data_IF_866474099471
#
_entry.id   IF_866474099471
#
_cell.length_a   1.000
_cell.length_b   1.000
_cell.length_c   1.000
_cell.angle_alpha   90.00
_cell.angle_beta   90.00
_cell.angle_gamma   90.00
#
_symmetry.space_group_name_H-M   'P 1'
#
loop_
_entity.id
_entity.type
_entity.pdbx_description
1 polymer ?
#
# COMPACT_ATOMS: atom_id res chain seq x y z
N UNK A 1 -3.29 9.84 -23.21
CA UNK A 1 -2.79 9.49 -22.44
C UNK A 1 -3.14 9.41 -21.05
N UNK A 2 -3.62 9.01 -20.50
CA UNK A 2 -4.32 9.26 -18.90
C UNK A 2 -3.21 9.08 -18.44
N UNK A 3 -2.72 10.62 -17.46
CA UNK A 3 -2.03 10.94 -15.95
C UNK A 3 -2.27 9.61 -15.01
N UNK A 4 -1.06 9.02 -14.61
CA UNK A 4 -1.25 8.17 -13.56
C UNK A 4 -1.63 9.07 -12.02
N UNK A 5 -2.67 9.15 -11.28
CA UNK A 5 -3.06 10.29 -10.42
C UNK A 5 -1.75 9.88 -9.31
N UNK A 6 -1.72 11.31 -8.56
CA UNK A 6 -1.16 11.34 -7.37
C UNK A 6 -0.35 10.18 -6.62
N UNK A 7 0.44 9.62 -5.97
CA UNK A 7 0.60 8.39 -5.40
C UNK A 7 0.35 8.87 -3.66
N UNK A 8 -0.62 8.07 -3.08
CA UNK A 8 -0.83 8.32 -1.59
C UNK A 8 -0.39 6.76 -0.92
N UNK A 9 0.39 6.84 0.00
CA UNK A 9 0.48 5.71 1.28
C UNK A 9 -0.54 6.14 2.28
N UNK A 10 -0.87 4.53 2.33
CA UNK A 10 -1.84 4.23 3.03
C UNK A 10 -1.73 3.59 4.46
N UNK A 11 -1.13 4.08 5.97
CA UNK A 11 -1.21 3.42 6.56
C UNK A 11 -1.33 3.92 8.20
N UNK A 12 -1.77 3.21 8.84
CA UNK A 12 -2.20 3.41 10.46
C UNK A 12 -1.14 3.03 11.90
N UNK A 13 -1.64 3.76 12.97
CA UNK A 13 -0.82 3.91 13.70
C UNK A 13 -1.85 3.95 14.91
N UNK A 14 -1.34 2.58 16.39
CA UNK A 14 -2.11 2.33 17.56
C UNK A 14 -1.64 3.32 18.55
N UNK A 15 -2.00 4.29 18.78
CA UNK A 15 -1.88 5.51 20.07
C UNK A 15 -2.45 4.96 21.44
N UNK A 16 -1.22 4.44 22.34
CA UNK A 16 -2.39 4.63 23.82
C UNK A 16 -2.60 5.97 24.14
N UNK A 17 -3.87 5.51 24.66
CA UNK A 17 -4.67 7.20 25.38
C UNK A 17 -4.89 7.43 27.09
N UNK A 18 -5.11 8.37 27.56
CA UNK A 18 -5.56 8.50 28.51
C UNK A 18 -6.36 7.79 29.13
N UNK A 19 -6.42 7.29 30.32
CA UNK A 19 -7.65 5.86 31.18
C UNK A 19 -9.03 6.99 30.99
N UNK A 20 -9.03 8.55 30.78
CA UNK A 20 -10.43 8.76 30.83
C UNK A 20 -11.11 8.82 29.67
N UNK A 21 -10.40 8.56 28.15
CA UNK A 21 -11.06 8.83 27.27
C UNK A 21 -12.18 6.99 26.83
N UNK A 22 -13.48 7.47 27.37
CA UNK A 22 -14.53 6.23 27.68
C UNK A 22 -14.46 5.02 26.23
N UNK A 23 -14.83 6.14 25.53
CA UNK A 23 -15.00 5.25 24.27
C UNK A 23 -13.86 4.88 23.53
N UNK A 24 -12.50 4.94 23.86
CA UNK A 24 -11.17 4.74 23.00
C UNK A 24 -11.21 3.21 23.91
N UNK A 25 -11.94 2.28 24.04
CA UNK A 25 -11.53 0.89 25.01
C UNK A 25 -10.89 -0.34 23.76
N UNK A 26 -9.74 -0.56 23.87
CA UNK A 26 -9.12 -1.18 23.07
C UNK A 26 -8.83 -2.87 23.15
N UNK A 27 -8.17 -3.36 24.36
CA UNK A 27 -8.51 -4.41 25.49
C UNK A 27 -8.20 -4.82 26.74
N UNK A 28 -8.80 -5.96 27.56
CA UNK A 28 -8.42 -6.04 28.78
C UNK A 28 -7.54 -7.01 28.92
N UNK A 29 -6.18 -6.44 29.52
CA UNK A 29 -5.27 -7.20 29.58
C UNK A 29 -4.71 -7.57 31.22
N UNK A 30 -5.09 -8.03 32.29
CA UNK A 30 -5.37 -7.64 33.94
C UNK A 30 -6.03 -5.72 34.03
N UNK A 31 -5.75 -4.59 32.81
CA UNK A 31 -6.47 -3.13 33.05
C UNK A 31 -7.15 -3.42 32.09
N UNK A 32 -7.94 -2.69 31.74
CA UNK A 32 -8.69 -2.02 30.33
C UNK A 32 -7.85 -1.00 29.99
N UNK A 33 -7.41 -1.11 28.52
CA UNK A 33 -6.44 -0.31 27.69
C UNK A 33 -7.00 0.51 27.08
N UNK A 34 -6.63 1.48 26.56
CA UNK A 34 -7.32 2.75 25.77
C UNK A 34 -6.20 2.95 24.63
N UNK A 35 -6.88 2.54 23.17
CA UNK A 35 -5.96 3.17 22.73
C UNK A 35 -6.99 3.74 21.50
N UNK A 36 -6.42 4.42 20.23
CA UNK A 36 -7.19 5.25 19.15
C UNK A 36 -6.08 4.71 18.10
N UNK A 37 -6.73 4.71 17.15
CA UNK A 37 -5.83 4.56 15.47
C UNK A 37 -5.96 5.90 14.87
N UNK A 38 -4.77 6.04 14.42
CA UNK A 38 -4.63 7.34 13.61
C UNK A 38 -4.50 6.59 12.16
N UNK A 39 -5.45 6.81 11.02
CA UNK A 39 -5.24 6.53 10.02
C UNK A 39 -4.86 7.15 8.98
N UNK A 40 -4.03 7.27 8.19
CA UNK A 40 -3.07 8.63 7.46
C UNK A 40 -3.27 7.86 5.62
N UNK A 41 -4.12 9.00 4.94
CA UNK A 41 -3.58 9.05 3.32
C UNK A 41 -2.33 9.42 3.17
N UNK A 42 -1.10 10.14 2.76
CA UNK A 42 0.05 11.26 2.95
C UNK A 42 0.27 10.72 1.02
N UNK A 43 -0.14 11.65 1.18
CA UNK A 43 0.73 12.39 -0.49
C UNK A 43 2.07 12.44 -0.75
N UNK A 44 2.53 11.84 -1.37
CA UNK A 44 4.47 11.56 -1.59
C UNK A 44 4.81 12.71 -2.20
N UNK A 45 4.10 13.36 -3.20
CA UNK A 45 4.75 14.36 -4.12
C UNK A 45 4.58 15.72 -3.25
N UNK A 46 3.38 15.82 -2.12
CA UNK A 46 3.65 17.35 -1.85
C UNK A 46 4.07 17.22 -0.55
N UNK A 47 4.55 15.97 0.23
CA UNK A 47 4.82 16.04 1.41
C UNK A 47 4.18 16.01 2.58
N UNK A 48 3.02 15.98 2.26
CA UNK A 48 1.30 16.50 2.82
C UNK A 48 0.54 15.38 3.59
N UNK A 49 0.00 14.95 4.55
CA UNK A 49 -1.21 13.99 4.61
C UNK A 49 -2.38 14.45 3.82
N UNK A 50 -3.00 13.96 3.02
CA UNK A 50 -4.21 13.86 2.11
C UNK A 50 -5.23 13.95 2.86
N UNK A 51 -5.19 12.84 3.90
CA UNK A 51 -6.44 12.51 4.95
C UNK A 51 -5.80 12.28 5.55
N UNK A 52 -6.91 12.44 6.78
CA UNK A 52 -6.38 11.82 8.14
C UNK A 52 -8.11 11.06 8.98
N UNK A 53 -8.22 9.79 9.43
CA UNK A 53 -9.14 9.78 10.40
C UNK A 53 -8.52 9.09 11.66
N UNK A 54 -9.66 9.75 12.38
CA UNK A 54 -8.64 8.75 14.30
C UNK A 54 -9.87 8.11 14.49
N UNK A 55 -9.90 6.52 14.94
CA UNK A 55 -11.20 6.13 15.42
C UNK A 55 -10.71 5.55 16.53
N UNK A 56 -11.53 4.38 16.90
CA UNK A 56 -11.27 3.58 18.26
C UNK A 56 -9.87 3.03 17.90
N UNK A 57 -9.46 1.88 18.89
CA UNK A 57 -8.00 1.40 17.95
C UNK A 57 -8.37 -0.01 17.51
N UNK A 58 -9.55 -0.74 18.26
CA UNK A 58 -10.69 -1.54 17.38
C UNK A 58 -10.89 -1.86 15.91
N UNK A 59 -10.53 -0.66 15.54
CA UNK A 59 -10.89 -0.52 13.91
C UNK A 59 -10.28 -1.02 12.73
N UNK A 60 -11.02 -1.63 12.17
CA UNK A 60 -9.90 -2.56 11.02
C UNK A 60 -9.71 -1.25 10.18
N UNK A 61 -8.36 -1.34 9.56
CA UNK A 61 -7.76 0.13 8.78
C UNK A 61 -8.19 -0.54 7.18
N UNK A 62 -8.18 -1.56 6.37
CA UNK A 62 -8.86 -2.12 5.73
C UNK A 62 -10.11 -1.77 5.34
N UNK A 63 -11.21 -1.41 6.59
CA UNK A 63 -12.38 -1.09 6.23
C UNK A 63 -12.22 0.47 6.38
N UNK A 64 -11.18 1.04 7.40
CA UNK A 64 -11.25 2.84 7.57
C UNK A 64 -10.94 3.11 5.88
N UNK A 65 -9.71 2.40 5.25
CA UNK A 65 -8.64 2.75 3.97
C UNK A 65 -10.17 2.67 2.94
N UNK A 66 -11.20 2.19 2.81
CA UNK A 66 -11.82 1.94 1.63
C UNK A 66 -13.24 3.27 2.12
N UNK A 67 -13.06 3.45 3.67
CA UNK A 67 -13.73 4.61 3.77
C UNK A 67 -13.82 5.86 3.23
N UNK A 68 -12.27 6.08 3.62
CA UNK A 68 -11.66 6.87 3.16
C UNK A 68 -11.28 7.13 1.88
N UNK A 69 -11.01 6.28 0.94
CA UNK A 69 -10.49 6.53 -0.18
C UNK A 69 -11.92 7.06 -1.59
N UNK A 70 -11.19 7.71 -2.41
CA UNK A 70 -11.95 8.72 -3.33
C UNK A 70 -11.54 8.49 -4.99
N UNK A 71 -12.78 8.41 -5.44
CA UNK A 71 -12.46 7.61 -6.73
C UNK A 71 -11.32 9.02 -7.55
N UNK A 72 -10.75 7.52 -8.27
CA UNK A 72 -9.17 8.30 -8.89
C UNK A 72 -8.18 8.35 -8.21
N UNK A 73 -8.07 8.15 -7.16
CA UNK A 73 -7.06 7.96 -6.34
C UNK A 73 -6.20 6.92 -6.41
N UNK A 74 -4.76 7.12 -6.25
CA UNK A 74 -3.82 6.01 -6.34
C UNK A 74 -3.28 5.82 -4.77
N UNK A 75 -3.86 4.50 -4.17
CA UNK A 75 -3.26 4.02 -3.33
C UNK A 75 -1.57 2.91 -2.82
N UNK A 76 -0.60 3.45 -1.99
CA UNK A 76 0.38 2.33 -1.38
C UNK A 76 0.20 1.74 -0.49
N UNK A 77 -0.28 0.28 -0.39
CA UNK A 77 -0.05 -0.04 1.06
C UNK A 77 1.00 -1.00 1.56
N UNK A 78 0.84 -1.35 2.66
CA UNK A 78 1.81 -2.83 3.10
C UNK A 78 1.24 -4.14 2.95
N UNK A 79 1.91 -5.05 3.57
CA UNK A 79 1.42 -6.49 3.35
C UNK A 79 0.12 -6.56 3.69
N UNK A 80 -0.73 -5.81 4.75
CA UNK A 80 -1.70 -6.09 5.61
C UNK A 80 -2.93 -5.67 4.70
N UNK A 81 -2.88 -4.66 4.08
CA UNK A 81 -3.82 -4.09 2.84
C UNK A 81 -3.98 -4.93 1.79
N UNK A 82 -2.97 -5.95 1.23
CA UNK A 82 -2.93 -6.88 0.47
C UNK A 82 -3.89 -8.47 0.85
N UNK A 83 -4.25 -8.31 2.34
CA UNK A 83 -4.82 -9.39 2.59
C UNK A 83 -5.89 -10.03 2.36
N UNK A 84 -6.81 -9.04 2.51
CA UNK A 84 -8.48 -8.86 1.67
C UNK A 84 -8.61 -8.44 0.33
N UNK A 85 -8.44 -9.30 -0.52
CA UNK A 85 -8.74 -9.58 -2.09
C UNK A 85 -9.86 -8.72 -2.35
N UNK A 86 -11.28 -9.18 -1.29
CA UNK A 86 -12.39 -8.49 -1.63
C UNK A 86 -12.31 -6.98 -1.37
N UNK A 87 -11.62 -6.46 -0.39
CA UNK A 87 -11.44 -5.06 -0.61
C UNK A 87 -11.15 -4.65 -1.51
N UNK A 88 -9.75 -5.19 -1.64
CA UNK A 88 -9.16 -4.35 -3.49
C UNK A 88 -9.95 -4.78 -4.68
N UNK A 89 -10.77 -5.63 -4.64
CA UNK A 89 -11.76 -5.15 -5.73
C UNK A 89 -12.77 -4.39 -5.96
N UNK A 90 -13.64 -3.86 -4.26
CA UNK A 90 -14.33 -3.07 -4.25
C UNK A 90 -13.39 -1.51 -4.53
N UNK A 91 -12.57 -1.37 -4.40
CA UNK A 91 -11.31 -0.26 -4.57
C UNK A 91 -11.32 0.01 -5.96
N UNK A 92 -11.13 -1.25 -6.57
CA UNK A 92 -10.89 -1.20 -8.25
C UNK A 92 -12.48 -1.03 -8.50
N UNK A 93 -13.72 -1.46 -8.63
CA UNK A 93 -14.87 -1.19 -8.66
C UNK A 93 -15.30 0.51 -8.43
N UNK A 94 -14.86 0.96 -7.14
CA UNK A 94 -14.58 2.57 -7.25
C UNK A 94 -13.82 3.76 -8.11
N UNK A 95 -12.96 2.88 -8.72
CA UNK A 95 -12.12 3.51 -9.38
C UNK A 95 -10.56 4.03 -8.71
N UNK A 96 -10.31 3.58 -7.83
CA UNK A 96 -9.24 3.36 -6.84
C UNK A 96 -8.12 2.64 -7.71
N UNK A 97 -6.78 3.16 -7.60
CA UNK A 97 -5.29 2.16 -7.81
C UNK A 97 -4.50 2.33 -6.98
N UNK A 98 -4.23 0.82 -7.32
CA UNK A 98 -3.27 0.67 -6.05
C UNK A 98 -1.90 -0.39 -6.32
N UNK A 99 -1.09 0.07 -5.49
CA UNK A 99 -0.15 -0.78 -5.24
C UNK A 99 -0.27 -1.29 -3.60
N UNK A 100 -0.07 -2.87 -3.30
CA UNK A 100 0.34 -3.42 -2.69
C UNK A 100 0.95 -4.83 -2.26
N UNK A 101 1.35 -4.88 -1.17
CA UNK A 101 2.57 -6.13 -0.61
C UNK A 101 1.69 -7.13 -0.64
N UNK A 102 1.74 -8.20 -1.37
CA UNK A 102 0.94 -9.62 -1.30
C UNK A 102 2.02 -10.36 -0.03
N UNK A 103 1.21 -11.16 0.80
CA UNK A 103 1.93 -12.34 1.51
C UNK A 103 2.99 -13.19 0.64
N UNK A 104 3.98 -14.18 1.08
CA UNK A 104 4.65 -15.15 0.50
C UNK A 104 3.92 -16.37 -0.30
N UNK A 105 3.26 -16.48 0.74
CA UNK A 105 2.28 -17.27 0.42
C UNK A 105 0.78 -17.00 -0.29
N UNK A 106 0.87 -16.18 -0.73
CA UNK A 106 -0.84 -15.43 -1.73
C UNK A 106 -0.83 -16.15 -2.64
N UNK A 107 -2.01 -17.50 -3.25
CA UNK A 107 -2.38 -17.86 -4.41
C UNK A 107 -2.97 -16.66 -5.20
N UNK A 108 -3.12 -17.47 -6.22
CA UNK A 108 -3.52 -16.80 -7.77
C UNK A 108 -4.08 -17.58 -8.88
N UNK A 109 -4.73 -17.54 -9.47
CA UNK A 109 -5.11 -17.76 -10.98
C UNK A 109 -4.05 -17.19 -11.70
N UNK A 110 -3.12 -17.76 -12.64
CA UNK A 110 -2.89 -17.07 -13.89
C UNK A 110 -3.48 -16.39 -15.12
N UNK A 111 -3.48 -15.80 -15.50
CA UNK A 111 -4.26 -15.67 -16.55
C UNK A 111 -3.38 -15.62 -18.01
N UNK A 112 -2.23 -14.33 -17.47
CA UNK A 112 -1.07 -13.96 -18.74
C UNK A 112 -0.04 -13.64 -18.32
N UNK A 113 1.43 -14.34 -18.79
CA UNK A 113 2.44 -13.86 -18.08
C UNK A 113 2.93 -13.00 -19.40
N UNK A 114 3.71 -11.82 -18.69
CA UNK A 114 4.26 -10.38 -19.77
C UNK A 114 5.56 -10.49 -19.29
N UNK A 115 6.05 -9.92 -20.45
CA UNK A 115 7.62 -9.78 -20.53
C UNK A 115 8.51 -8.71 -19.61
N UNK A 116 9.27 -9.41 -19.06
CA UNK A 116 10.11 -8.53 -18.13
C UNK A 116 11.08 -7.77 -18.76
N UNK A 117 10.72 -6.38 -19.40
CA UNK A 117 12.20 -5.72 -20.33
C UNK A 117 13.42 -5.28 -19.21
N UNK A 118 14.55 -5.17 -19.55
CA UNK A 118 16.12 -4.71 -19.62
C UNK A 118 15.44 -3.83 -18.53
N UNK A 119 15.08 -2.99 -18.16
CA UNK A 119 14.98 -1.93 -17.15
C UNK A 119 14.53 -2.23 -15.98
N UNK A 120 13.25 -2.57 -16.31
CA UNK A 120 12.57 -4.29 -14.57
C UNK A 120 13.34 -4.78 -14.18
N UNK A 121 14.39 -5.81 -15.25
CA UNK A 121 15.64 -6.64 -14.66
C UNK A 121 16.31 -5.55 -14.30
N UNK A 122 16.82 -4.38 -14.33
CA UNK A 122 17.89 -3.76 -13.93
C UNK A 122 17.51 -3.35 -12.23
N UNK A 123 16.13 -2.83 -12.43
CA UNK A 123 15.30 -2.70 -10.98
C UNK A 123 15.12 -3.67 -10.19
N UNK A 124 15.43 -4.81 -10.38
CA UNK A 124 15.52 -6.33 -9.42
C UNK A 124 13.80 -7.16 -9.78
N UNK A 125 13.39 -6.33 -11.17
CA UNK A 125 11.94 -7.60 -11.29
C UNK A 125 12.08 -8.67 -12.17
N UNK A 126 11.80 -10.09 -11.26
CA UNK A 126 11.88 -10.89 -11.95
C UNK A 126 10.83 -12.14 -12.54
N UNK A 127 9.66 -10.87 -12.55
CA UNK A 127 8.50 -11.72 -13.09
C UNK A 127 7.16 -10.69 -12.85
N UNK A 128 6.47 -10.89 -13.97
CA UNK A 128 5.33 -10.28 -13.81
C UNK A 128 4.46 -10.89 -14.59
N UNK A 129 2.79 -10.81 -14.06
CA UNK A 129 1.49 -11.67 -14.74
C UNK A 129 0.62 -11.09 -14.80
N UNK A 130 -0.62 -10.97 -15.20
CA UNK A 130 -1.76 -10.96 -15.17
C UNK A 130 -2.22 -12.14 -14.56
N UNK A 131 -2.62 -11.95 -13.36
CA UNK A 131 -3.58 -12.94 -12.72
C UNK A 131 -4.77 -12.43 -11.80
N UNK A 132 -5.85 -13.33 -11.46
CA UNK A 132 -6.93 -13.85 -10.36
C UNK A 132 -6.51 -13.75 -9.07
N UNK A 133 -6.19 -13.03 -8.11
CA UNK A 133 -6.16 -12.95 -7.01
C UNK A 133 -7.53 -14.28 -6.44
N UNK A 134 -6.53 -14.92 -5.38
CA UNK A 134 -7.08 -16.31 -4.51
C UNK A 134 -6.64 -17.84 -5.30
N UNK A 135 -6.99 -18.73 -4.01
CA UNK A 135 -7.18 -20.02 -5.10
C UNK A 135 -7.77 -20.27 -6.03
N UNK A 136 -8.86 -20.04 -6.06
CA UNK A 136 -9.88 -20.16 -7.13
C UNK A 136 -10.29 -18.51 -8.33
N UNK A 137 -9.44 -17.83 -8.19
CA UNK A 137 -9.42 -16.74 -8.59
C UNK A 137 -10.64 -15.66 -8.45
N UNK A 138 -11.52 -15.88 -7.26
CA UNK A 138 -11.96 -15.37 -6.65
C UNK A 138 -12.05 -13.60 -6.76
N UNK A 139 -10.97 -13.09 -6.44
CA UNK A 139 -10.06 -11.91 -6.70
C UNK A 139 -10.18 -11.49 -7.34
N UNK A 140 -9.82 -9.90 -7.23
CA UNK A 140 -10.22 -9.13 -8.59
C UNK A 140 -8.48 -9.78 -9.55
N UNK A 141 -8.86 -9.22 -10.79
CA UNK A 141 -7.90 -9.46 -11.95
C UNK A 141 -6.61 -8.32 -11.65
N UNK A 142 -5.36 -8.44 -10.74
CA UNK A 142 -4.27 -7.38 -10.78
C UNK A 142 -3.21 -7.92 -11.54
N UNK A 143 -2.36 -7.15 -11.85
CA UNK A 143 -1.36 -7.58 -12.15
C UNK A 143 0.04 -8.12 -11.08
N UNK A 144 0.38 -8.99 -11.25
CA UNK A 144 1.53 -9.28 -9.69
C UNK A 144 2.85 -9.11 -10.84
N UNK A 145 3.97 -8.34 -9.67
CA UNK A 145 4.89 -7.97 -10.03
C UNK A 145 5.51 -8.72 -8.91
N UNK A 146 6.49 -9.59 -9.06
CA UNK A 146 7.59 -10.55 -8.33
C UNK A 146 8.92 -9.68 -8.40
N UNK A 147 9.67 -9.51 -7.35
CA UNK A 147 11.08 -8.88 -6.94
C UNK A 147 11.60 -9.29 -6.49
N UNK A 148 12.83 -9.78 -6.67
CA UNK A 148 13.99 -10.04 -5.48
C UNK A 148 14.36 -9.15 -4.52
N UNK A 149 14.05 -9.75 -3.62
CA UNK A 149 14.39 -9.09 -2.03
C UNK A 149 15.93 -9.50 -1.39
N UNK A 150 16.02 -8.74 -0.24
CA UNK A 150 17.17 -8.83 0.19
C UNK A 150 17.26 -10.42 1.25
N UNK A 151 16.30 -10.67 1.72
CA UNK A 151 16.39 -12.23 2.54
C UNK A 151 14.78 -13.04 1.77
N UNK A 152 14.03 -12.42 0.92
CA UNK A 152 12.50 -13.36 0.77
C UNK A 152 12.22 -12.39 -1.03
N UNK A 153 11.70 -13.49 -1.53
CA UNK A 153 10.95 -12.48 -3.06
C UNK A 153 9.41 -12.06 -2.39
N UNK A 154 9.76 -10.77 -3.39
CA UNK A 154 8.23 -9.27 -2.89
C UNK A 154 7.15 -10.08 -3.87
N UNK A 155 5.87 -10.07 -3.87
CA UNK A 155 4.96 -9.97 -4.68
C UNK A 155 4.44 -8.65 -4.30
N UNK A 156 4.28 -7.67 -5.76
CA UNK A 156 3.21 -6.69 -5.25
C UNK A 156 2.37 -6.93 -6.40
N UNK A 157 0.88 -6.51 -5.66
CA UNK A 157 -0.11 -6.34 -6.60
C UNK A 157 -0.41 -4.64 -7.11
N UNK A 158 -0.52 -5.03 -8.47
CA UNK A 158 -0.46 -3.48 -9.03
C UNK A 158 -1.95 -3.66 -9.68
N UNK A 159 -2.60 -2.28 -9.77
CA UNK A 159 -4.08 -2.49 -10.70
C UNK A 159 -4.27 -1.81 -12.48
N UNK A 160 -2.76 -1.21 -12.10
CA UNK A 160 -2.73 -0.28 -13.21
C UNK A 160 -2.08 -1.49 -14.22
N UNK A 161 -2.17 -0.78 -15.57
CA UNK A 161 -1.52 -1.60 -16.59
C UNK A 161 -0.23 -1.34 -16.75
N UNK A 162 0.20 -2.40 -17.33
CA UNK A 162 1.78 -1.76 -18.39
C UNK A 162 2.10 -0.72 -18.89
N UNK A 163 0.65 -0.28 -19.80
CA UNK A 163 1.33 1.24 -20.37
C UNK A 163 0.73 2.28 -19.36
N UNK A 164 0.08 1.94 -18.14
CA UNK A 164 0.04 3.26 -17.35
C UNK A 164 1.41 3.11 -16.53
N UNK A 165 1.54 2.15 -16.15
CA UNK A 165 3.07 2.21 -15.26
C UNK A 165 3.62 0.61 -15.58
N UNK A 166 4.78 1.20 -16.06
CA UNK A 166 6.06 -0.18 -15.80
C UNK A 166 6.05 -0.89 -14.67
N UNK A 167 6.80 -2.28 -14.60
CA UNK A 167 7.17 -2.49 -13.25
C UNK A 167 8.12 -2.43 -12.49
N UNK A 168 9.30 -1.52 -13.44
CA UNK A 168 10.41 -0.69 -12.73
C UNK A 168 9.61 0.24 -12.06
N UNK A 169 8.24 0.94 -12.81
CA UNK A 169 7.80 2.13 -11.85
C UNK A 169 7.15 1.19 -10.69
N UNK A 170 6.38 0.41 -10.58
CA UNK A 170 5.80 -0.68 -9.36
C UNK A 170 7.01 -0.72 -8.46
N UNK A 171 7.56 -0.68 -8.58
CA UNK A 171 9.15 -1.16 -7.64
C UNK A 171 9.15 0.13 -7.28
N UNK A 172 9.71 0.77 -7.59
CA UNK A 172 9.94 2.12 -7.23
C UNK A 172 8.66 3.11 -6.27
N UNK A 173 7.87 3.06 -6.78
CA UNK A 173 6.65 3.41 -6.47
C UNK A 173 6.22 2.71 -4.47
N UNK A 174 6.55 1.62 -4.50
CA UNK A 174 6.19 0.54 -3.38
C UNK A 174 7.24 1.15 -2.49
N UNK A 175 8.66 1.01 -2.98
CA UNK A 175 9.79 1.45 -2.24
C UNK A 175 9.75 2.85 -1.28
N UNK A 176 9.29 3.98 -2.40
CA UNK A 176 8.98 4.94 -1.27
C UNK A 176 8.14 5.32 0.01
N UNK A 177 7.18 4.17 -0.19
CA UNK A 177 6.58 4.12 1.59
C UNK A 177 7.93 3.31 2.53
N UNK A 178 8.77 2.73 1.89
CA UNK A 178 9.85 1.88 3.43
C UNK A 178 10.66 2.97 3.09
N UNK A 179 10.36 3.91 3.15
CA UNK A 179 11.88 5.01 3.61
C UNK A 179 12.54 4.74 2.68
N UNK A 180 13.14 3.36 2.00
CA UNK A 180 14.52 3.56 1.03
C UNK A 180 14.13 4.99 -0.47
N UNK A 181 14.88 5.96 -0.21
CA UNK A 181 15.40 7.06 -0.73
C UNK A 181 16.34 6.12 -1.51
N UNK A 182 16.33 5.13 -2.74
CA UNK A 182 17.50 5.06 -3.53
C UNK A 182 17.86 6.23 -4.48
N UNK A 183 18.77 7.18 -4.08
CA UNK A 183 19.28 7.87 -5.18
C UNK A 183 18.91 9.67 -4.51
N UNK A 184 18.92 10.07 -3.82
CA UNK A 184 18.45 11.18 -3.49
C UNK A 184 19.42 11.95 -2.68
N UNK A 185 20.46 13.04 -3.02
CA UNK A 185 21.62 13.14 -1.33
C UNK A 185 20.54 13.36 -0.91
N UNK A 186 20.96 13.18 0.70
CA UNK A 186 20.59 14.13 1.97
C UNK A 186 20.73 15.38 2.03
N UNK A 187 18.90 15.77 2.19
CA UNK A 187 18.71 16.87 2.67
C UNK A 187 20.07 17.66 3.47
N UNK A 188 20.60 18.59 3.07
CA UNK A 188 21.73 19.62 4.00
C UNK A 188 20.48 19.97 5.48
N UNK A 189 21.14 19.93 6.21
CA UNK A 189 20.62 20.13 7.47
C UNK A 189 20.27 21.53 7.60
N UNK A 190 19.44 21.82 8.01
CA UNK A 190 18.49 23.41 7.99
C UNK A 190 19.65 24.13 8.71
N UNK A 191 20.30 25.54 7.82
CA UNK A 191 20.75 26.16 8.52
C UNK A 191 20.44 26.87 9.54
N UNK A 192 21.40 26.59 10.41
CA UNK A 192 21.14 27.63 11.96
C UNK A 192 21.27 28.65 11.37
N UNK A 193 19.82 30.10 11.25
CA UNK A 193 19.79 31.21 11.16
C UNK A 193 20.41 31.82 13.18
N UNK A 194 21.20 32.61 12.74
CA UNK A 194 22.29 33.12 13.98
C UNK A 194 21.36 34.04 14.25
#
# INVERSE_FOLDING_TARGET
KGTVPPMQIVDSSLWYVLPRMHWAVWRKQHVTQRALRLHVKFQVADDWPARISITAGKVCERKEWEAMAEAGEFHVGDRYYGEDYQALARLMERGCSFIVRLRSDACWVMEKELEVDAAARGANVLWQAWVRLGKAGQGPRVRVVKLAGQKEELFLAASLSEAEMSAELVNHGYRQRSGHRQGLPPTPPPKQIL
#
